data_IF_124855226838
#
_entry.id   IF_124855226838
#
_cell.length_a   1.000
_cell.length_b   1.000
_cell.length_c   1.000
_cell.angle_alpha   90.00
_cell.angle_beta   90.00
_cell.angle_gamma   90.00
#
_symmetry.space_group_name_H-M   'P 1'
#
loop_
_entity.id
_entity.type
_entity.pdbx_description
1 polymer ?
#
# COMPACT_ATOMS: atom_id res chain seq x y z
N UNK A 1 -11.61 31.26 -18.74
CA UNK A 1 -10.38 30.23 -19.15
C UNK A 1 -10.26 29.35 -18.07
N UNK A 2 -9.84 28.05 -17.68
CA UNK A 2 -9.50 27.74 -16.40
C UNK A 2 -7.59 27.29 -16.36
N UNK A 3 -6.97 28.02 -15.86
CA UNK A 3 -5.97 27.72 -15.90
C UNK A 3 -5.42 26.23 -15.52
N UNK A 4 -5.11 25.18 -16.37
CA UNK A 4 -4.56 24.22 -15.97
C UNK A 4 -3.52 24.26 -15.01
N UNK A 5 -3.70 24.07 -13.74
CA UNK A 5 -2.65 23.54 -13.17
C UNK A 5 -1.76 21.97 -13.52
N UNK A 6 -0.98 22.85 -14.21
CA UNK A 6 -0.27 21.61 -14.62
C UNK A 6 0.88 21.08 -13.84
N UNK A 7 0.09 20.83 -12.44
CA UNK A 7 1.32 19.95 -11.07
C UNK A 7 0.21 19.21 -10.64
N UNK A 8 -0.47 18.53 -11.81
CA UNK A 8 -1.60 17.70 -11.01
C UNK A 8 -1.10 16.13 -10.70
N UNK A 9 0.04 16.49 -9.35
CA UNK A 9 -0.14 15.13 -8.59
C UNK A 9 0.72 13.78 -8.72
N UNK A 10 2.16 13.98 -9.02
CA UNK A 10 2.89 12.85 -8.63
C UNK A 10 2.44 12.68 -7.13
N UNK A 11 1.74 11.74 -6.70
CA UNK A 11 1.17 10.94 -5.68
C UNK A 11 2.11 9.11 -5.67
N UNK A 12 2.30 8.74 -4.26
CA UNK A 12 2.78 7.70 -3.72
C UNK A 12 1.90 6.48 -4.63
N UNK A 13 0.41 7.43 -4.76
CA UNK A 13 -0.73 6.17 -5.36
C UNK A 13 -0.31 5.88 -7.05
N UNK A 14 -0.28 6.92 -7.49
CA UNK A 14 0.20 7.13 -8.79
C UNK A 14 1.78 6.15 -9.23
N UNK A 15 2.72 6.89 -8.44
CA UNK A 15 4.26 5.92 -8.65
C UNK A 15 4.40 4.34 -8.30
N UNK A 16 3.30 4.24 -7.54
CA UNK A 16 2.92 2.43 -7.02
C UNK A 16 1.83 2.09 -8.27
N UNK A 17 1.14 2.68 -8.79
CA UNK A 17 -0.09 2.58 -9.45
C UNK A 17 -1.07 1.73 -8.70
N UNK A 18 -1.76 1.77 -7.19
CA UNK A 18 -1.92 0.57 -6.12
C UNK A 18 -2.13 1.50 -4.62
N UNK A 19 -3.46 2.68 -4.58
CA UNK A 19 -3.75 3.22 -3.38
C UNK A 19 -3.88 2.46 -1.92
N UNK A 20 -4.23 1.12 -2.39
CA UNK A 20 -4.09 -0.43 -1.38
C UNK A 20 -2.79 -0.40 -0.95
N UNK A 21 -1.82 -0.73 -1.88
CA UNK A 21 -0.56 -0.54 -2.02
C UNK A 21 0.01 0.14 -1.00
N UNK A 22 0.27 1.34 -1.24
CA UNK A 22 0.64 2.63 -0.41
C UNK A 22 -0.30 2.33 1.43
N UNK A 23 -0.99 2.35 1.45
CA UNK A 23 -1.97 2.16 2.62
C UNK A 23 -1.53 0.89 3.35
N UNK A 24 -0.47 -0.25 2.76
CA UNK A 24 0.02 -1.37 3.48
C UNK A 24 1.21 -0.52 3.61
N UNK A 25 1.56 -0.13 2.99
CA UNK A 25 3.43 0.19 3.17
C UNK A 25 3.54 1.25 4.47
N UNK A 26 2.40 1.92 4.10
CA UNK A 26 2.30 3.10 5.33
C UNK A 26 1.75 2.63 6.79
N UNK A 27 0.68 1.67 6.89
CA UNK A 27 0.92 0.96 8.00
C UNK A 27 1.94 0.21 8.37
N UNK A 28 2.68 -0.82 7.68
CA UNK A 28 3.32 -1.42 7.93
C UNK A 28 4.75 -0.11 8.06
N UNK A 29 4.87 0.71 8.02
CA UNK A 29 6.67 1.45 8.44
C UNK A 29 5.67 2.37 9.23
N UNK A 30 4.69 2.55 9.89
CA UNK A 30 4.12 3.38 11.05
C UNK A 30 4.20 2.30 12.39
N UNK A 31 4.02 0.61 12.45
CA UNK A 31 4.09 0.31 12.95
C UNK A 31 4.99 -1.31 13.33
N UNK A 32 6.07 -0.82 12.49
CA UNK A 32 7.48 -1.40 12.57
C UNK A 32 8.03 -1.69 14.28
N UNK A 33 8.65 -2.73 14.74
CA UNK A 33 8.53 -3.84 14.47
C UNK A 33 7.88 -5.09 14.14
N UNK A 34 5.96 -4.38 14.61
CA UNK A 34 5.03 -5.19 14.83
C UNK A 34 4.84 -6.21 13.57
N UNK A 35 4.64 -7.89 13.49
CA UNK A 35 4.80 -8.34 12.57
C UNK A 35 3.29 -8.46 12.40
N UNK A 36 2.38 -8.28 11.06
CA UNK A 36 0.75 -8.42 10.46
C UNK A 36 0.33 -9.58 10.25
N UNK A 37 -0.55 -10.09 10.15
CA UNK A 37 -1.42 -11.14 9.07
C UNK A 37 -1.99 -10.37 7.74
N UNK A 38 -2.06 -10.86 6.78
CA UNK A 38 -2.99 -10.65 6.16
C UNK A 38 -4.66 -10.50 6.35
N UNK A 39 -5.01 -10.95 7.23
CA UNK A 39 -6.20 -10.62 8.15
C UNK A 39 -6.34 -9.16 8.47
N UNK A 40 -5.43 -9.14 9.68
CA UNK A 40 -5.06 -8.32 10.31
C UNK A 40 -4.94 -6.66 9.57
N UNK A 41 -4.03 -6.95 8.36
CA UNK A 41 -3.57 -5.78 7.43
C UNK A 41 -5.30 -5.48 6.19
N UNK A 42 -5.83 -6.34 6.28
CA UNK A 42 -7.60 -6.46 5.50
C UNK A 42 -8.19 -5.43 6.59
N UNK A 43 -8.26 -6.03 7.80
CA UNK A 43 -8.98 -5.14 8.61
C UNK A 43 -8.66 -3.88 9.06
N UNK A 44 -7.84 -3.37 9.21
CA UNK A 44 -6.78 -1.95 9.36
C UNK A 44 -6.63 -1.35 8.27
N UNK A 45 -6.53 -1.92 6.87
CA UNK A 45 -6.68 -1.24 5.62
C UNK A 45 -7.78 -0.82 5.10
N UNK A 46 -9.22 -1.39 6.08
CA UNK A 46 -10.38 -1.52 5.04
C UNK A 46 -10.81 -1.88 3.47
N UNK A 47 -9.82 -2.51 3.28
CA UNK A 47 -9.45 -3.39 2.19
C UNK A 47 -10.13 -4.92 2.07
N UNK A 48 -10.44 -5.41 0.80
CA UNK A 48 -10.25 -6.73 0.50
C UNK A 48 -9.50 -7.75 0.75
N UNK A 49 -9.65 -8.81 1.38
CA UNK A 49 -8.67 -9.81 1.86
C UNK A 49 -7.93 -10.20 0.78
N UNK A 50 -8.79 -9.93 -0.59
CA UNK A 50 -7.83 -10.75 -1.84
C UNK A 50 -6.97 -9.49 -2.29
N UNK A 51 -7.53 -8.65 -2.08
CA UNK A 51 -6.93 -7.34 -2.74
C UNK A 51 -5.35 -7.22 -1.80
N UNK A 52 -5.56 -7.52 -0.72
CA UNK A 52 -4.03 -7.36 0.29
C UNK A 52 -3.40 -8.46 -0.12
N UNK A 53 -3.90 -9.23 -0.23
CA UNK A 53 -2.99 -10.82 -0.69
C UNK A 53 -2.48 -10.37 -1.64
N UNK A 54 -2.75 -10.05 -2.93
CA UNK A 54 -2.12 -9.52 -3.86
C UNK A 54 -1.34 -8.88 -3.93
N UNK A 55 -1.51 -7.66 -2.73
CA UNK A 55 -0.42 -6.12 -2.98
C UNK A 55 0.24 -6.65 -2.42
N UNK A 56 0.47 -7.65 -0.93
CA UNK A 56 1.34 -8.55 0.04
C UNK A 56 2.36 -9.44 -1.06
N UNK A 57 2.29 -10.18 -1.78
CA UNK A 57 2.13 -11.02 -2.48
C UNK A 57 3.98 -10.51 -3.69
N UNK A 58 2.52 -8.91 -4.06
CA UNK A 58 3.77 -8.08 -5.22
C UNK A 58 5.17 -7.16 -3.90
N UNK A 59 4.64 -6.86 -3.29
CA UNK A 59 5.26 -6.46 -2.04
C UNK A 59 6.68 -6.94 -1.62
N UNK A 60 6.24 -8.56 -1.41
CA UNK A 60 7.45 -9.43 -1.11
C UNK A 60 8.72 -10.03 -2.38
N UNK A 61 7.62 -9.88 -3.59
CA UNK A 61 8.61 -10.05 -5.14
C UNK A 61 9.48 -8.94 -4.76
N UNK A 62 9.31 -7.30 -4.85
CA UNK A 62 9.86 -6.50 -5.27
C UNK A 62 11.29 -6.45 -3.86
N UNK A 63 10.91 -7.46 -2.51
CA UNK A 63 11.63 -7.18 -1.69
C UNK A 63 11.56 -6.12 -0.39
N UNK A 64 10.12 -5.67 -0.64
CA UNK A 64 9.95 -4.42 0.18
C UNK A 64 9.29 -4.84 1.70
N UNK A 65 8.68 -6.05 1.60
CA UNK A 65 8.28 -6.54 3.19
C UNK A 65 8.93 -7.94 3.14
N UNK A 66 9.13 -8.69 3.93
CA UNK A 66 9.16 -10.13 4.38
C UNK A 66 8.32 -10.90 5.06
N UNK A 67 7.99 -12.18 4.24
CA UNK A 67 7.53 -13.03 5.58
C UNK A 67 8.29 -13.66 6.44
N UNK A 68 7.81 -13.19 8.10
CA UNK A 68 8.65 -14.23 8.90
C UNK A 68 8.09 -15.34 8.85
#
# INVERSE_FOLDING_TARGET
MSKSNKFSRYSLDSLFGSKTRVKILKFLFRNYPNDFDAKDLASRTQESSSTVKKEIDLLMDIKLIKRK
#
